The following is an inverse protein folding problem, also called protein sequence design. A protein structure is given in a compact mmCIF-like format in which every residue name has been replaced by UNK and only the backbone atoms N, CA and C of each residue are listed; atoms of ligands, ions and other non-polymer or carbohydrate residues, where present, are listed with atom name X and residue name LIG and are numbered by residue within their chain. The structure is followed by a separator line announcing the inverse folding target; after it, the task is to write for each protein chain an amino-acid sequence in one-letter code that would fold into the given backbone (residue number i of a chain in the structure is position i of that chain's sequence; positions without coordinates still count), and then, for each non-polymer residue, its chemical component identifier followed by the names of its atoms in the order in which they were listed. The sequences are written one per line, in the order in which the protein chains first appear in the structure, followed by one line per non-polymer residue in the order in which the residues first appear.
data_IF_428095921685
#
_entry.id   IF_428095921685
#
_cell.length_a   1.000
_cell.length_b   1.000
_cell.length_c   1.000
_cell.angle_alpha   90.00
_cell.angle_beta   90.00
_cell.angle_gamma   90.00
#
_symmetry.space_group_name_H-M   'P 1'
#
loop_
_entity.id
_entity.type
_entity.pdbx_description
1 polymer ?
#
# COMPACT_ATOMS: atom_id res chain seq x y z
N UNK A 1 31.49 72.47 52.78
CA UNK A 1 30.75 71.20 52.45
C UNK A 1 30.93 70.83 51.17
N UNK A 2 31.11 69.69 50.94
CA UNK A 2 32.10 69.04 49.85
C UNK A 2 30.62 68.88 48.80
N UNK A 3 30.94 69.05 47.27
CA UNK A 3 29.99 68.42 46.93
C UNK A 3 30.82 67.42 46.18
N UNK A 4 30.38 66.33 46.17
CA UNK A 4 30.31 64.83 45.93
C UNK A 4 29.83 64.55 44.27
N UNK A 5 30.53 64.52 43.59
CA UNK A 5 30.44 64.19 42.42
C UNK A 5 30.39 62.27 41.76
N UNK A 6 28.94 62.36 41.89
CA UNK A 6 28.58 60.92 41.22
C UNK A 6 29.27 60.41 39.66
N UNK A 7 29.92 60.32 39.70
CA UNK A 7 29.91 59.14 38.26
C UNK A 7 29.57 58.24 38.24
N UNK A 8 28.67 58.64 37.16
CA UNK A 8 27.82 57.07 36.80
C UNK A 8 28.80 56.30 36.02
N UNK A 9 28.89 55.16 36.09
CA UNK A 9 29.76 54.21 35.40
C UNK A 9 28.28 53.02 34.59
N UNK A 10 28.37 53.89 33.27
CA UNK A 10 28.02 52.75 32.51
C UNK A 10 28.34 51.62 32.25
N UNK A 11 27.80 50.49 32.39
CA UNK A 11 28.12 49.04 32.14
C UNK A 11 28.32 48.98 30.98
N UNK A 12 29.56 48.56 30.30
CA UNK A 12 29.84 47.63 28.66
C UNK A 12 28.91 46.66 28.78
N UNK A 13 28.30 46.18 27.38
CA UNK A 13 27.60 45.48 26.99
C UNK A 13 28.27 44.43 26.63
N UNK A 14 28.05 43.15 27.82
CA UNK A 14 28.76 41.63 27.56
C UNK A 14 28.40 41.09 26.18
N UNK A 15 29.83 41.39 25.09
CA UNK A 15 29.55 40.34 24.02
C UNK A 15 29.45 39.19 24.29
N UNK A 16 28.33 37.97 24.48
CA UNK A 16 28.98 36.75 24.72
C UNK A 16 28.30 36.41 23.14
N UNK A 17 29.63 35.85 22.73
CA UNK A 17 30.05 34.89 22.06
C UNK A 17 28.77 33.79 21.69
N UNK A 18 28.74 33.15 20.58
CA UNK A 18 27.92 32.46 20.73
C UNK A 18 28.74 30.94 21.26
N UNK A 19 28.21 29.92 21.95
CA UNK A 19 28.80 29.22 22.59
C UNK A 19 29.39 28.45 20.76
N UNK A 20 30.83 28.17 21.04
CA UNK A 20 31.54 27.38 19.92
C UNK A 20 30.95 26.21 19.48
N UNK A 21 30.62 25.89 18.45
CA UNK A 21 30.52 24.64 17.61
C UNK A 21 31.73 23.29 18.41
N UNK A 22 31.21 22.22 18.97
CA UNK A 22 31.89 21.32 19.29
C UNK A 22 33.20 21.23 18.12
N UNK A 23 34.38 20.58 18.87
CA UNK A 23 35.01 20.46 17.57
C UNK A 23 34.56 19.33 16.87
N UNK A 24 34.28 19.10 15.43
CA UNK A 24 33.74 18.43 14.81
C UNK A 24 35.21 17.06 14.45
N UNK A 25 35.28 16.22 15.31
CA UNK A 25 35.59 14.84 15.57
C UNK A 25 36.65 14.27 14.23
N UNK A 26 38.04 14.43 14.56
CA UNK A 26 38.70 14.29 12.65
C UNK A 26 38.17 13.49 11.97
N UNK A 27 37.62 12.20 12.36
CA UNK A 27 36.31 11.07 11.56
C UNK A 27 35.64 11.57 11.22
N UNK A 28 34.65 12.34 11.70
CA UNK A 28 33.29 12.49 11.12
C UNK A 28 33.13 12.69 10.07
N UNK A 29 34.09 13.46 8.80
CA UNK A 29 33.30 13.84 7.78
C UNK A 29 33.67 12.48 6.87
N UNK A 30 34.68 11.26 7.49
CA UNK A 30 35.66 9.92 6.82
C UNK A 30 34.23 8.86 6.90
N UNK A 31 33.29 9.11 8.32
CA UNK A 31 32.28 8.40 8.96
C UNK A 31 31.29 8.12 8.16
N UNK A 32 31.17 9.75 7.82
CA UNK A 32 29.57 10.05 6.74
C UNK A 32 30.32 9.91 5.56
N UNK A 33 31.47 9.48 4.79
CA UNK A 33 31.31 9.02 3.59
C UNK A 33 31.43 7.57 3.43
N UNK A 34 31.46 7.10 4.14
CA UNK A 34 31.55 5.62 4.99
C UNK A 34 29.75 4.95 4.59
N UNK A 35 29.45 5.95 5.17
CA UNK A 35 28.08 5.60 4.96
C UNK A 35 27.19 5.54 3.88
N UNK A 36 27.98 6.84 2.97
CA UNK A 36 27.22 6.92 1.70
C UNK A 36 27.88 6.02 0.59
N UNK A 37 29.07 5.47 0.71
CA UNK A 37 29.45 4.39 0.02
C UNK A 37 28.31 2.91 0.23
N UNK A 38 28.45 2.85 1.44
CA UNK A 38 27.47 1.76 1.76
C UNK A 38 26.09 1.71 1.26
N UNK A 39 25.28 2.48 1.20
CA UNK A 39 24.42 2.50 0.77
C UNK A 39 24.39 2.93 -0.57
N UNK A 40 25.28 3.38 -1.57
CA UNK A 40 25.68 2.99 -2.79
C UNK A 40 25.56 1.51 -3.00
N UNK A 41 26.52 0.71 -2.05
CA UNK A 41 26.72 -1.02 -2.37
C UNK A 41 25.28 -1.66 -2.37
N UNK A 42 24.61 -1.16 -1.51
CA UNK A 42 23.07 -1.25 -1.88
C UNK A 42 22.26 -0.58 -2.75
N UNK A 43 22.59 -0.37 -3.95
CA UNK A 43 21.96 0.75 -4.71
C UNK A 43 20.76 1.78 -4.60
N UNK A 44 20.97 2.00 -3.24
CA UNK A 44 20.18 2.81 -2.38
C UNK A 44 20.58 4.47 -3.38
N UNK A 45 20.11 5.76 -3.45
CA UNK A 45 20.64 6.82 -3.79
C UNK A 45 21.12 7.87 -2.44
N UNK A 46 22.18 7.98 -2.04
CA UNK A 46 22.03 8.49 -1.01
C UNK A 46 21.57 10.21 -0.58
N UNK A 47 21.10 10.66 -1.94
CA UNK A 47 20.73 12.06 -2.22
C UNK A 47 19.49 11.81 -1.67
N UNK A 48 18.30 11.52 -2.26
CA UNK A 48 17.40 10.89 -2.22
C UNK A 48 16.68 10.47 -0.76
N UNK A 49 17.75 10.05 -0.19
CA UNK A 49 17.10 8.91 1.32
C UNK A 49 17.62 10.02 2.30
N UNK A 50 18.84 11.39 2.09
CA UNK A 50 18.68 11.94 3.32
C UNK A 50 17.86 13.08 2.59
N UNK A 51 17.69 13.20 1.57
CA UNK A 51 16.33 14.58 1.41
C UNK A 51 15.46 13.86 2.43
N UNK A 52 14.46 12.81 1.81
CA UNK A 52 13.43 12.33 2.53
C UNK A 52 13.67 11.71 3.92
N UNK A 53 14.78 11.30 4.87
CA UNK A 53 15.08 11.54 5.93
C UNK A 53 16.33 11.51 6.95
N UNK A 54 15.88 13.58 6.78
CA UNK A 54 17.05 13.69 7.61
C UNK A 54 18.00 13.28 9.14
N UNK A 55 17.74 12.18 9.71
CA UNK A 55 17.93 11.86 10.57
C UNK A 55 19.12 10.67 10.20
N UNK A 56 18.92 10.44 8.92
CA UNK A 56 19.67 9.83 8.00
C UNK A 56 21.43 9.96 8.25
N UNK A 57 21.20 11.67 8.81
CA UNK A 57 22.98 12.07 8.96
C UNK A 57 23.64 11.66 10.57
N UNK A 58 22.77 11.96 11.25
CA UNK A 58 23.37 11.63 12.37
C UNK A 58 23.23 9.70 12.77
N UNK A 59 22.43 9.30 12.09
CA UNK A 59 22.79 7.72 12.33
C UNK A 59 23.89 6.72 11.83
N UNK A 60 24.33 6.21 12.87
CA UNK A 60 25.64 5.67 12.70
C UNK A 60 25.26 3.96 11.84
N UNK A 61 27.00 3.92 10.94
CA UNK A 61 26.84 2.95 9.71
C UNK A 61 26.25 1.71 10.41
N UNK A 62 26.21 0.90 11.81
CA UNK A 62 26.29 -0.08 12.63
C UNK A 62 24.89 -0.07 12.37
N UNK A 63 23.77 1.07 12.56
CA UNK A 63 22.44 1.11 12.45
C UNK A 63 21.93 0.43 11.36
N UNK A 64 22.48 1.15 10.43
CA UNK A 64 22.29 0.48 8.84
C UNK A 64 22.49 -1.06 8.32
N UNK A 65 23.80 -1.34 9.20
CA UNK A 65 23.90 -2.65 9.05
C UNK A 65 23.14 -3.87 9.76
N UNK A 66 22.63 -3.47 11.16
CA UNK A 66 21.37 -3.58 11.95
C UNK A 66 19.78 -4.11 10.91
N UNK A 67 19.74 -3.23 10.33
CA UNK A 67 18.61 -2.96 9.56
C UNK A 67 18.68 -3.83 8.34
N UNK A 68 19.97 -3.83 7.86
CA UNK A 68 20.35 -5.36 6.47
C UNK A 68 20.44 -6.72 7.44
N UNK A 69 20.91 -6.70 8.26
CA UNK A 69 20.74 -8.45 9.07
C UNK A 69 19.42 -8.28 9.37
N UNK A 70 18.55 -7.69 9.95
CA UNK A 70 17.25 -8.07 10.41
C UNK A 70 16.68 -8.58 9.15
N UNK A 71 16.73 -7.91 7.89
CA UNK A 71 15.93 -7.74 6.47
C UNK A 71 16.10 -9.40 6.22
N UNK A 72 17.60 -9.04 6.05
CA UNK A 72 18.32 -10.86 5.90
C UNK A 72 17.62 -12.00 6.40
N UNK A 73 17.65 -11.95 8.04
CA UNK A 73 17.40 -12.87 8.45
C UNK A 73 16.15 -13.63 8.57
N UNK A 74 14.72 -12.60 7.38
CA UNK A 74 13.50 -13.24 7.16
C UNK A 74 14.10 -13.56 6.00
N UNK A 75 14.96 -13.84 5.04
CA UNK A 75 14.87 -14.22 4.01
C UNK A 75 15.00 -13.11 2.50
N UNK A 76 14.82 -11.78 3.04
CA UNK A 76 15.50 -11.00 1.95
C UNK A 76 16.28 -10.75 1.10
N UNK A 77 16.46 -11.09 0.01
CA UNK A 77 18.33 -10.93 -0.44
C UNK A 77 18.75 -9.47 -0.74
N UNK A 78 19.96 -9.20 -0.42
CA UNK A 78 20.55 -8.00 -0.53
C UNK A 78 20.16 -7.29 -1.74
N UNK A 79 19.64 -7.52 -2.95
CA UNK A 79 19.15 -6.54 -4.00
C UNK A 79 18.10 -5.99 -3.60
N UNK A 80 16.90 -6.79 -3.26
CA UNK A 80 15.63 -6.63 -2.52
C UNK A 80 15.38 -5.93 -1.14
N UNK A 81 16.38 -5.67 -0.57
CA UNK A 81 16.84 -5.00 0.48
C UNK A 81 17.21 -3.09 0.26
N UNK A 82 17.82 -3.45 -0.44
CA UNK A 82 18.62 -2.43 -1.30
C UNK A 82 17.42 -1.78 -1.95
N UNK A 83 16.32 -2.46 -2.68
CA UNK A 83 15.52 -1.78 -3.12
C UNK A 83 14.30 -1.41 -2.46
N UNK A 84 14.06 -2.42 -1.03
CA UNK A 84 12.80 -1.39 0.05
C UNK A 84 13.67 -0.48 0.83
N UNK A 85 14.95 -0.67 0.85
CA UNK A 85 15.61 0.63 1.55
C UNK A 85 15.57 2.46 0.75
N UNK A 86 14.95 1.85 -0.39
CA UNK A 86 14.98 3.04 -1.24
C UNK A 86 13.69 3.16 -1.53
N UNK A 87 13.04 2.58 -1.68
CA UNK A 87 11.14 3.02 -1.84
C UNK A 87 10.94 3.14 -0.45
N UNK A 88 11.78 3.17 0.53
CA UNK A 88 10.82 3.49 2.07
C UNK A 88 12.39 4.10 3.05
N UNK A 89 12.97 5.35 2.76
CA UNK A 89 14.20 5.86 3.21
C UNK A 89 13.91 6.15 4.87
N UNK A 90 12.81 6.47 5.36
CA UNK A 90 12.43 6.22 7.05
C UNK A 90 13.09 4.94 7.62
N UNK A 91 12.72 4.01 6.19
CA UNK A 91 13.49 2.46 7.27
C UNK A 91 14.85 2.33 7.79
N UNK A 92 15.71 3.44 6.98
CA UNK A 92 17.45 3.21 7.79
C UNK A 92 17.36 4.34 8.70
N UNK A 93 16.09 4.57 9.51
CA UNK A 93 16.63 4.82 10.75
C UNK A 93 15.55 4.25 11.99
N UNK A 94 14.74 3.69 11.50
CA UNK A 94 13.70 2.66 11.88
C UNK A 94 13.83 1.55 12.65
N UNK A 95 13.19 0.95 13.33
CA UNK A 95 13.79 -0.61 13.74
C UNK A 95 12.69 -1.44 12.69
N UNK A 96 12.72 -2.36 12.37
CA UNK A 96 12.13 -3.12 11.44
C UNK A 96 11.54 -4.37 12.04
N UNK A 97 11.87 -4.92 13.53
CA UNK A 97 11.98 -5.59 14.08
C UNK A 97 10.68 -5.94 14.22
N UNK A 98 9.29 -4.92 14.71
CA UNK A 98 8.42 -5.10 15.50
C UNK A 98 7.33 -5.54 14.94
N UNK A 99 7.26 -4.84 13.51
CA UNK A 99 6.62 -5.03 12.19
C UNK A 99 6.63 -6.30 11.73
N UNK A 100 7.62 -6.82 11.55
CA UNK A 100 8.14 -8.35 11.29
C UNK A 100 8.12 -9.82 12.29
N UNK A 101 7.72 -9.08 13.38
CA UNK A 101 7.02 -10.25 14.82
C UNK A 101 5.86 -10.26 14.56
N UNK A 102 5.15 -9.17 14.40
CA UNK A 102 3.46 -8.69 14.33
C UNK A 102 3.15 -10.26 12.88
N UNK A 103 4.27 -10.09 11.97
CA UNK A 103 3.80 -10.58 10.60
C UNK A 103 3.72 -11.89 10.79
N UNK A 104 4.73 -12.60 11.68
CA UNK A 104 4.93 -13.83 11.98
C UNK A 104 4.61 -13.91 12.76
N UNK A 105 4.12 -13.61 13.69
CA UNK A 105 3.05 -14.27 15.10
C UNK A 105 2.06 -14.15 15.19
N UNK A 106 1.41 -12.76 14.73
CA UNK A 106 0.10 -12.43 14.55
C UNK A 106 -0.72 -12.80 13.72
N UNK A 107 -0.08 -12.54 12.24
CA UNK A 107 -0.84 -13.09 10.97
C UNK A 107 -0.33 -14.34 10.40
N UNK A 108 -1.56 -15.30 9.93
CA UNK A 108 -1.61 -16.34 9.39
C UNK A 108 -0.80 -16.32 8.18
N UNK A 109 0.64 -16.30 7.82
CA UNK A 109 1.10 -15.82 6.84
C UNK A 109 2.69 -16.88 6.77
N UNK A 110 2.77 -18.26 6.21
CA UNK A 110 3.74 -18.83 5.94
C UNK A 110 5.21 -18.21 5.94
N UNK A 111 5.80 -18.55 6.17
CA UNK A 111 7.27 -17.78 6.34
C UNK A 111 7.75 -17.59 5.11
N UNK A 112 8.18 -18.42 3.75
CA UNK A 112 7.76 -17.87 2.63
C UNK A 112 7.41 -17.11 1.95
N UNK A 113 5.68 -16.57 2.40
CA UNK A 113 5.36 -15.46 1.85
C UNK A 113 5.71 -14.34 2.85
N UNK A 114 6.93 -14.48 3.58
CA UNK A 114 6.97 -12.87 4.72
C UNK A 114 7.85 -12.33 3.34
N UNK A 115 8.71 -12.85 3.12
CA UNK A 115 9.72 -11.95 2.04
C UNK A 115 9.01 -11.38 1.07
N UNK A 116 8.05 -12.02 0.19
CA UNK A 116 7.11 -11.44 -1.12
C UNK A 116 6.28 -10.31 -0.19
N UNK A 117 5.28 -10.30 0.59
CA UNK A 117 4.96 -9.44 1.16
C UNK A 117 5.97 -7.92 1.65
N UNK A 118 6.52 -8.25 2.31
CA UNK A 118 7.72 -6.81 2.46
C UNK A 118 8.27 -6.51 1.18
N UNK A 119 8.17 -7.13 0.00
CA UNK A 119 9.02 -6.76 -1.07
C UNK A 119 8.06 -5.81 -1.92
N UNK A 120 6.60 -6.62 -1.80
CA UNK A 120 5.44 -5.75 -2.64
C UNK A 120 5.42 -4.35 -1.50
N UNK A 121 5.10 -4.72 -0.38
CA UNK A 121 4.58 -3.51 0.48
C UNK A 121 5.33 -3.31 1.66
N UNK A 122 6.82 -2.27 1.56
CA UNK A 122 7.79 -2.01 2.47
C UNK A 122 7.39 -1.08 3.27
N UNK A 123 6.19 0.05 2.85
CA UNK A 123 5.65 0.41 4.51
C UNK A 123 4.88 -0.24 5.67
N UNK A 124 4.86 -2.05 5.27
CA UNK A 124 4.68 -2.79 6.29
C UNK A 124 5.41 -2.06 7.71
N UNK A 125 7.19 -2.34 7.44
CA UNK A 125 8.28 -1.96 7.65
C UNK A 125 8.55 -0.72 8.48
N UNK A 126 7.40 0.05 8.52
CA UNK A 126 7.24 1.55 8.69
C UNK A 126 6.05 1.83 9.67
N UNK A 127 5.44 0.68 9.44
CA UNK A 127 4.10 1.52 9.90
C UNK A 127 3.50 0.33 11.41
N UNK A 128 3.28 1.49 12.33
CA UNK A 128 2.88 1.34 13.78
C UNK A 128 1.90 -0.25 13.93
N UNK A 129 3.16 -0.69 14.67
CA UNK A 129 2.52 -2.15 15.07
C UNK A 129 1.11 -1.85 16.15
N UNK A 130 1.03 -0.81 16.67
CA UNK A 130 -0.40 -0.78 17.63
C UNK A 130 -1.29 0.37 17.54
N UNK A 131 -1.21 1.11 16.55
CA UNK A 131 -2.18 2.17 15.84
C UNK A 131 -2.32 1.86 14.43
N UNK A 132 -1.69 0.71 13.82
CA UNK A 132 -1.92 0.88 12.14
C UNK A 132 -2.19 -1.05 12.19
N UNK A 133 -1.16 -1.64 12.60
CA UNK A 133 -1.39 -2.64 11.65
C UNK A 133 -1.92 -3.41 12.59
N UNK A 134 -2.24 -3.25 13.98
CA UNK A 134 -2.60 -4.68 14.31
C UNK A 134 -4.38 -4.36 14.85
N UNK A 135 -5.09 -3.03 14.72
CA UNK A 135 -6.07 -2.74 14.37
C UNK A 135 -6.66 -2.64 13.22
N UNK A 136 -5.66 -2.65 12.13
CA UNK A 136 -6.32 -2.83 10.63
C UNK A 136 -6.77 -4.59 10.87
N UNK A 137 -5.94 -5.24 11.27
CA UNK A 137 -6.05 -6.89 11.07
C UNK A 137 -7.48 -7.25 12.27
N UNK A 138 -7.19 -6.61 12.91
CA UNK A 138 -8.87 -7.22 13.87
C UNK A 138 -9.87 -6.65 13.03
N UNK A 139 -9.97 -5.64 12.48
CA UNK A 139 -10.63 -4.95 11.79
C UNK A 139 -11.03 -6.26 10.21
N UNK A 140 -10.00 -6.54 9.79
CA UNK A 140 -9.76 -7.88 8.45
C UNK A 140 -10.26 -9.07 9.25
N UNK A 141 -9.72 -9.11 10.29
CA UNK A 141 -10.55 -10.31 11.21
C UNK A 141 -12.04 -10.38 11.10
N UNK A 142 -12.18 -9.56 11.54
CA UNK A 142 -13.98 -8.95 11.96
C UNK A 142 -14.93 -9.17 10.73
N UNK A 143 -14.09 -8.37 9.67
CA UNK A 143 -15.42 -8.84 7.83
C UNK A 143 -14.97 -10.68 7.75
N UNK A 144 -14.35 -11.52 8.47
CA UNK A 144 -13.96 -13.08 8.12
C UNK A 144 -12.75 -12.81 7.20
N UNK A 145 -12.35 -12.05 6.79
CA UNK A 145 -10.79 -12.16 6.04
C UNK A 145 -9.85 -12.48 6.73
N UNK A 146 -9.14 -13.81 5.65
CA UNK A 146 -8.21 -14.18 6.27
C UNK A 146 -6.81 -13.49 5.58
N UNK A 147 -5.92 -12.74 6.30
CA UNK A 147 -4.59 -12.20 5.49
C UNK A 147 -3.67 -12.82 4.82
N UNK A 148 -3.49 -13.10 3.35
CA UNK A 148 -2.46 -13.66 3.05
C UNK A 148 -1.64 -12.88 2.07
N UNK A 149 -0.51 -13.43 1.30
CA UNK A 149 0.74 -12.43 0.78
C UNK A 149 0.46 -11.70 0.13
N UNK A 150 -0.97 -11.46 -0.71
CA UNK A 150 -1.52 -10.61 -1.73
C UNK A 150 -2.46 -9.87 -0.52
N UNK A 151 -2.83 -10.12 0.53
CA UNK A 151 -4.19 -9.10 1.05
C UNK A 151 -3.25 -8.17 1.92
N UNK A 152 -1.57 -8.76 2.61
CA UNK A 152 -0.75 -7.53 3.69
C UNK A 152 -1.27 -6.28 3.16
N UNK A 153 -1.27 -5.67 2.33
CA UNK A 153 -1.48 -4.21 1.89
C UNK A 153 -2.49 -3.46 2.60
N UNK A 154 -3.24 -4.15 2.49
CA UNK A 154 -4.69 -3.52 3.92
C UNK A 154 -4.22 -3.53 5.12
N UNK A 155 -3.36 -3.98 5.83
CA UNK A 155 -2.71 -3.87 6.88
C UNK A 155 -2.48 -2.37 7.63
N UNK A 156 -2.01 -1.72 5.80
CA UNK A 156 -0.92 -0.45 5.67
C UNK A 156 -2.22 0.53 5.59
N UNK A 157 -3.79 0.14 5.00
CA UNK A 157 -4.96 0.90 4.83
C UNK A 157 -5.76 1.46 6.05
N UNK A 158 -5.70 2.93 6.12
CA UNK A 158 -6.35 3.42 7.45
C UNK A 158 -8.18 2.76 7.20
N UNK A 159 -8.29 2.14 8.06
CA UNK A 159 -9.82 1.58 8.63
C UNK A 159 -10.78 2.92 8.39
N UNK A 160 -10.67 3.88 8.93
CA UNK A 160 -11.98 4.33 9.14
C UNK A 160 -12.14 5.15 7.60
N UNK A 161 -10.84 5.70 6.98
CA UNK A 161 -11.02 6.96 5.57
C UNK A 161 -10.85 5.86 4.57
N UNK A 162 -10.35 4.98 4.38
CA UNK A 162 -10.10 4.13 3.40
C UNK A 162 -10.61 2.97 3.12
N UNK A 163 -10.43 1.60 4.18
CA UNK A 163 -11.31 0.74 4.02
C UNK A 163 -12.85 0.55 4.55
N UNK A 164 -13.45 1.09 5.41
CA UNK A 164 -14.85 1.61 5.47
C UNK A 164 -15.95 2.31 4.32
N UNK A 165 -15.06 3.34 3.70
CA UNK A 165 -16.03 4.22 2.76
C UNK A 165 -16.22 2.84 1.70
N UNK A 166 -15.27 1.39 1.44
CA UNK A 166 -15.64 1.25 0.72
C UNK A 166 -17.15 0.34 0.50
N UNK A 167 -17.00 -0.47 2.07
CA UNK A 167 -17.41 -1.47 2.80
C UNK A 167 -19.05 -0.46 2.58
N UNK A 168 -19.20 0.86 3.00
CA UNK A 168 -19.96 1.60 2.66
C UNK A 168 -20.79 1.81 1.66
N UNK A 169 -20.04 2.08 0.60
CA UNK A 169 -21.09 2.43 -0.86
C UNK A 169 -21.77 1.28 -1.00
N UNK A 170 -20.78 -0.21 -1.08
CA UNK A 170 -21.56 -1.20 -0.90
C UNK A 170 -23.09 -1.84 -0.87
N UNK A 171 -23.05 -1.14 0.71
CA UNK A 171 -24.16 -0.99 1.36
C UNK A 171 -25.19 -0.08 1.24
N UNK A 172 -24.37 1.46 0.07
CA UNK A 172 -25.36 2.09 -0.58
C UNK A 172 -26.34 1.70 -1.31
N UNK A 173 -25.27 0.51 -2.15
CA UNK A 173 -25.77 0.17 -3.12
C UNK A 173 -27.58 -1.15 -3.34
N UNK A 174 -27.29 -1.03 -1.82
CA UNK A 174 -28.56 -2.05 -1.31
C UNK A 174 -28.03 -3.36 -0.38
N UNK A 175 -26.41 -4.13 -0.61
CA UNK A 175 -25.98 -5.12 0.13
C UNK A 175 -26.23 -5.01 1.98
N UNK A 176 -26.45 -5.88 2.38
CA UNK A 176 -26.62 -5.90 3.84
C UNK A 176 -25.04 -6.21 4.41
N UNK A 177 -24.85 -6.26 5.35
CA UNK A 177 -23.71 -6.49 5.96
C UNK A 177 -22.74 -7.99 6.34
N UNK A 178 -23.81 -8.75 6.33
CA UNK A 178 -23.85 -10.12 5.53
C UNK A 178 -22.68 -10.77 4.81
N UNK A 179 -23.60 -9.68 3.32
CA UNK A 179 -23.70 -9.99 1.73
C UNK A 179 -22.06 -8.91 1.70
N UNK A 180 -22.26 -8.03 2.06
CA UNK A 180 -20.77 -7.02 1.98
C UNK A 180 -19.79 -8.15 2.31
N UNK A 181 -19.70 -8.28 3.30
CA UNK A 181 -18.50 -9.14 3.46
C UNK A 181 -18.58 -10.55 3.50
N UNK A 182 -19.43 -11.38 2.94
CA UNK A 182 -19.11 -12.39 2.19
C UNK A 182 -18.52 -12.05 0.85
N UNK A 183 -18.88 -10.75 0.30
CA UNK A 183 -18.53 -9.88 -1.69
C UNK A 183 -16.93 -9.99 -0.70
N UNK A 184 -16.75 -9.60 -0.31
CA UNK A 184 -14.89 -8.92 0.39
C UNK A 184 -14.78 -10.47 0.72
N UNK A 185 -15.08 -11.19 1.41
CA UNK A 185 -13.78 -12.58 1.44
C UNK A 185 -14.19 -13.47 0.22
N UNK A 186 -14.85 -13.32 -0.55
CA UNK A 186 -14.94 -13.70 -2.07
C UNK A 186 -13.65 -12.99 -3.18
N UNK A 187 -13.79 -11.95 -2.79
CA UNK A 187 -12.68 -10.54 -3.52
C UNK A 187 -12.38 -9.70 -2.42
N UNK A 188 -11.19 -9.88 -1.90
CA UNK A 188 -10.53 -9.05 -0.67
C UNK A 188 -10.02 -7.88 -1.61
N UNK A 189 -9.74 -7.76 -3.09
CA UNK A 189 -9.25 -6.73 -3.64
C UNK A 189 -10.27 -5.24 -3.96
N UNK A 190 -11.61 -6.07 -3.74
CA UNK A 190 -12.56 -4.60 -3.61
C UNK A 190 -11.88 -3.73 -2.87
N UNK A 191 -11.33 -4.26 -1.29
CA UNK A 191 -10.78 -2.68 -0.84
C UNK A 191 -9.95 -2.49 -0.96
N UNK A 192 -9.28 -2.75 -2.30
CA UNK A 192 -8.11 -1.60 -2.99
C UNK A 192 -8.38 -0.75 -4.10
N UNK A 193 -9.89 -1.11 -4.66
CA UNK A 193 -10.27 -0.18 -5.25
C UNK A 193 -10.57 1.37 -5.10
N UNK A 194 -10.57 1.98 -6.07
CA UNK A 194 -11.63 2.93 -5.67
C UNK A 194 -12.38 3.33 -5.86
N UNK A 195 -13.85 4.02 -5.16
CA UNK A 195 -15.09 4.18 -5.14
C UNK A 195 -15.39 4.74 -6.73
N UNK A 196 -14.56 6.15 -6.21
CA UNK A 196 -14.94 7.51 -7.61
C UNK A 196 -14.63 6.71 -8.38
N UNK A 197 -13.23 6.56 -9.10
CA UNK A 197 -12.70 5.99 -10.07
C UNK A 197 -12.86 4.10 -10.49
N UNK A 198 -13.00 3.67 -9.83
CA UNK A 198 -13.51 2.47 -10.51
C UNK A 198 -14.85 1.84 -9.84
N UNK A 199 -15.51 1.68 -8.58
CA UNK A 199 -16.37 1.01 -8.45
C UNK A 199 -17.56 1.53 -8.59
N UNK A 200 -17.86 2.73 -8.47
CA UNK A 200 -19.10 3.54 -8.97
C UNK A 200 -19.28 3.75 -10.69
N UNK A 201 -18.46 4.25 -11.53
CA UNK A 201 -18.92 4.03 -13.09
C UNK A 201 -18.98 2.86 -13.48
N UNK A 202 -18.39 1.83 -12.89
CA UNK A 202 -19.11 0.67 -13.22
C UNK A 202 -20.20 -0.12 -12.99
N UNK A 203 -20.84 0.48 -11.92
CA UNK A 203 -22.07 -0.11 -11.21
C UNK A 203 -23.30 0.90 -12.57
N UNK A 204 -22.70 2.05 -12.32
CA UNK A 204 -23.32 2.92 -13.31
C UNK A 204 -23.21 2.23 -14.68
N UNK A 205 -22.69 2.05 -15.51
CA UNK A 205 -22.84 1.34 -16.88
C UNK A 205 -23.75 0.23 -16.32
N UNK A 206 -23.20 -0.49 -15.53
CA UNK A 206 -23.89 -2.26 -15.19
C UNK A 206 -25.16 -2.01 -15.14
N UNK A 207 -25.99 -1.06 -14.39
CA UNK A 207 -27.23 -0.74 -14.04
C UNK A 207 -28.22 0.21 -14.93
N UNK A 208 -27.29 0.96 -15.69
CA UNK A 208 -27.90 2.27 -16.53
C UNK A 208 -28.13 1.15 -17.92
N UNK A 209 -26.99 0.73 -18.43
CA UNK A 209 -26.96 0.62 -20.02
C UNK A 209 -27.11 -0.82 -20.02
N UNK A 210 -26.42 -2.14 -18.96
CA UNK A 210 -26.77 -3.16 -19.24
C UNK A 210 -28.32 -3.84 -18.58
N UNK A 211 -29.13 -3.07 -17.82
CA UNK A 211 -29.96 -3.40 -17.33
C UNK A 211 -29.81 -4.50 -16.41
N UNK A 212 -28.71 -4.33 -15.56
CA UNK A 212 -28.16 -5.19 -14.98
C UNK A 212 -28.79 -5.46 -13.36
N UNK A 213 -28.95 -7.06 -12.92
CA UNK A 213 -29.18 -6.89 -11.62
C UNK A 213 -28.38 -6.81 -10.84
N UNK A 214 -28.21 -6.41 -9.17
CA UNK A 214 -27.17 -6.06 -8.30
C UNK A 214 -26.79 -7.53 -7.55
N UNK A 215 -27.94 -8.16 -7.70
CA UNK A 215 -27.60 -9.63 -7.30
C UNK A 215 -26.54 -10.46 -8.10
N UNK A 216 -26.41 -9.87 -9.51
CA UNK A 216 -24.86 -10.39 -10.15
C UNK A 216 -23.85 -10.29 -9.64
N UNK A 217 -23.81 -9.11 -9.51
CA UNK A 217 -22.60 -8.17 -8.92
C UNK A 217 -22.39 -8.94 -7.25
N UNK A 218 -23.41 -8.93 -6.97
CA UNK A 218 -23.16 -9.82 -5.58
C UNK A 218 -22.66 -11.18 -5.71
N UNK A 219 -22.94 -11.93 -6.56
CA UNK A 219 -22.48 -13.49 -7.04
C UNK A 219 -21.25 -13.21 -7.72
N UNK A 220 -20.64 -12.36 -8.45
CA UNK A 220 -19.63 -12.09 -9.33
C UNK A 220 -18.76 -10.99 -8.73
N UNK A 221 -18.37 -10.21 -7.38
CA UNK A 221 -17.93 -9.62 -6.99
C UNK A 221 -16.18 -9.16 -7.71
N UNK A 222 -15.89 -10.04 -8.61
CA UNK A 222 -14.54 -10.07 -8.90
C UNK A 222 -14.99 -8.95 -10.51
N UNK A 223 -16.00 -8.54 -10.94
CA UNK A 223 -16.54 -7.81 -11.84
C UNK A 223 -15.52 -6.35 -11.78
N UNK A 224 -15.55 -5.91 -10.58
CA UNK A 224 -14.81 -4.82 -10.50
C UNK A 224 -13.52 -4.94 -10.10
N UNK A 225 -12.78 -6.20 -10.71
CA UNK A 225 -11.48 -5.91 -11.45
C UNK A 225 -10.99 -5.87 -12.68
N UNK A 226 -11.84 -5.80 -13.43
CA UNK A 226 -12.00 -6.09 -14.96
C UNK A 226 -12.21 -4.20 -15.70
N UNK A 227 -11.41 -4.64 -16.53
CA UNK A 227 -11.46 -3.13 -17.15
C UNK A 227 -12.97 -2.36 -17.79
N UNK A 228 -13.34 -0.99 -17.31
CA UNK A 228 -14.47 -0.86 -17.91
C UNK A 228 -14.94 -1.26 -19.14
N UNK A 229 -13.60 -0.06 -19.96
CA UNK A 229 -13.45 0.43 -21.22
C UNK A 229 -13.15 -1.28 -22.07
N UNK A 230 -11.90 -1.54 -21.99
CA UNK A 230 -11.39 -2.59 -22.39
C UNK A 230 -12.04 -3.91 -22.67
N UNK A 231 -12.80 -4.80 -21.75
CA UNK A 231 -13.48 -5.62 -21.25
C UNK A 231 -14.79 -5.35 -21.52
N UNK A 232 -15.32 -5.05 -19.93
CA UNK A 232 -16.37 -4.62 -19.76
C UNK A 232 -17.60 -4.23 -20.93
N UNK A 233 -17.34 -3.38 -21.35
CA UNK A 233 -17.92 -1.96 -22.39
C UNK A 233 -18.07 -3.07 -23.52
N UNK A 234 -16.64 -2.97 -24.03
CA UNK A 234 -16.36 -4.15 -25.25
C UNK A 234 -16.79 -5.18 -25.46
N UNK A 235 -17.53 -6.56 -24.68
CA UNK A 235 -17.55 -7.67 -24.44
C UNK A 235 -19.36 -7.33 -24.59
N UNK A 236 -19.86 -6.13 -23.70
CA UNK A 236 -21.41 -5.97 -23.37
C UNK A 236 -21.90 -5.32 -24.89
N UNK A 237 -20.90 -4.61 -25.88
CA UNK A 237 -21.39 -4.03 -27.18
C UNK A 237 -21.34 -5.66 -27.66
N UNK A 238 -20.38 -6.27 -27.83
CA UNK A 238 -20.07 -7.60 -28.96
C UNK A 238 -21.58 -8.36 -28.89
N UNK A 239 -21.76 -8.55 -27.66
CA UNK A 239 -23.26 -9.25 -27.68
C UNK A 239 -24.78 -8.68 -27.92
N UNK A 240 -24.71 -7.31 -27.28
CA UNK A 240 -25.66 -6.65 -27.63
C UNK A 240 -26.41 -6.46 -29.62
N UNK A 241 -24.92 -6.14 -30.09
CA UNK A 241 -25.06 -6.41 -31.46
C UNK A 241 -25.70 -7.30 -32.12
N UNK A 242 -25.29 -8.04 -31.68
CA UNK A 242 -26.03 -9.92 -32.26
C UNK A 242 -26.96 -10.34 -31.47
N UNK A 243 -27.90 -9.47 -30.44
CA UNK A 243 -28.75 -9.82 -29.46
C UNK A 243 -28.77 -10.31 -28.66
N UNK A 244 -27.76 -11.11 -27.82
CA UNK A 244 -27.44 -12.19 -27.03
C UNK A 244 -26.98 -11.07 -25.29
N UNK A 245 -27.11 -12.08 -24.35
CA UNK A 245 -26.81 -11.50 -22.92
C UNK A 245 -26.32 -12.70 -22.95
N UNK A 246 -25.22 -12.81 -21.62
CA UNK A 246 -24.74 -13.83 -21.11
C UNK A 246 -24.36 -13.66 -19.64
N UNK A 247 -24.78 -13.97 -18.27
CA UNK A 247 -24.40 -13.93 -17.09
C UNK A 247 -22.45 -12.86 -16.86
N UNK A 248 -22.48 -12.43 -16.13
CA UNK A 248 -21.19 -11.62 -15.81
C UNK A 248 -19.59 -12.74 -15.78
N UNK A 249 -20.01 -13.59 -15.04
CA UNK A 249 -19.55 -15.07 -14.92
C UNK A 249 -18.64 -15.12 -16.04
N UNK A 250 -19.25 -15.81 -16.98
CA UNK A 250 -19.39 -16.52 -18.24
C UNK A 250 -18.75 -15.23 -19.42
N UNK A 251 -19.47 -13.96 -19.38
CA UNK A 251 -18.80 -12.94 -20.08
C UNK A 251 -17.29 -12.30 -19.85
N UNK A 252 -16.97 -12.39 -18.60
CA UNK A 252 -15.50 -11.70 -18.18
C UNK A 252 -14.61 -12.68 -17.73
N UNK A 253 -14.64 -13.88 -17.37
CA UNK A 253 -13.78 -14.82 -16.76
C UNK A 253 -12.88 -15.54 -17.69
N UNK A 254 -13.51 -15.33 -19.06
CA UNK A 254 -12.78 -15.94 -19.93
C UNK A 254 -11.82 -15.21 -20.91
N UNK A 255 -10.77 -15.84 -21.62
CA UNK A 255 -10.20 -15.34 -22.55
C UNK A 255 -10.72 -14.43 -23.31
N UNK A 256 -9.71 -13.27 -24.38
CA UNK A 256 -10.92 -12.88 -25.46
C UNK A 256 -10.86 -13.94 -26.27
N UNK A 257 -10.20 -14.79 -26.68
CA UNK A 257 -10.44 -15.53 -27.60
C UNK A 257 -11.55 -16.45 -27.63
N UNK A 258 -11.81 -17.23 -26.11
CA UNK A 258 -12.73 -17.70 -25.70
C UNK A 258 -13.74 -16.92 -26.01
N UNK A 259 -13.53 -15.84 -25.17
CA UNK A 259 -15.00 -14.88 -25.44
C UNK A 259 -15.83 -14.91 -26.95
N UNK A 260 -14.86 -14.56 -27.90
CA UNK A 260 -15.11 -14.49 -29.20
C UNK A 260 -15.15 -15.78 -30.02
N UNK A 261 -15.43 -16.86 -29.61
CA UNK A 261 -15.12 -17.88 -30.24
C UNK A 261 -16.71 -18.52 -29.75
N UNK A 262 -16.76 -18.14 -28.72
CA UNK A 262 -18.34 -18.59 -27.63
C UNK A 262 -19.86 -17.27 -28.40
N UNK A 263 -19.19 -16.06 -28.85
CA UNK A 263 -20.17 -15.14 -29.60
C UNK A 263 -20.27 -15.77 -30.41
N UNK A 264 -19.49 -16.32 -31.64
CA UNK A 264 -19.31 -17.12 -33.05
C UNK A 264 -20.40 -18.46 -32.77
N UNK A 265 -19.89 -19.15 -32.01
CA UNK A 265 -20.87 -20.53 -31.48
C UNK A 265 -22.06 -19.99 -31.46
N UNK A 266 -22.37 -19.05 -30.63
CA UNK A 266 -23.82 -18.28 -30.39
C UNK A 266 -24.80 -18.18 -31.84
N UNK A 267 -23.76 -17.41 -32.20
CA UNK A 267 -24.38 -16.97 -34.08
C UNK A 267 -24.91 -18.31 -34.62
N UNK A 268 -23.94 -19.30 -34.83
CA UNK A 268 -24.23 -20.29 -35.89
C UNK A 268 -25.31 -21.17 -35.16
N UNK A 269 -24.99 -21.20 -33.58
CA UNK A 269 -26.68 -21.92 -33.71
C UNK A 269 -27.82 -21.55 -33.56
N UNK A 270 -28.30 -19.77 -33.62
CA UNK A 270 -29.24 -19.10 -34.25
C UNK A 270 -29.44 -18.96 -35.75
N UNK A 271 -28.21 -19.29 -36.76
CA UNK A 271 -28.43 -19.86 -37.88
C UNK A 271 -29.17 -20.96 -38.27
N UNK A 272 -28.69 -22.28 -37.23
CA UNK A 272 -29.21 -23.53 -37.22
C UNK A 272 -30.50 -23.73 -37.10
N UNK A 273 -30.83 -22.59 -36.02
CA UNK A 273 -32.38 -23.10 -35.64
C UNK A 273 -33.50 -22.23 -36.49
N UNK A 274 -32.92 -21.32 -37.17
CA UNK A 274 -34.23 -20.67 -38.16
C UNK A 274 -34.28 -21.74 -39.69
#
# INVERSE_FOLDING_TARGET
MQACRFQLHYPQPLLKYPPTAPPATKDGGLLFRRKLLYLQSLNINPHKALTINPSLCSTPLSSLLSVERSLCSVGLSRPSIGRILDMCPLLLTSDPLPPINFLLHEVPLPFPHLPLSLTRCPRLLISSVATQLRPTLHFLKSLGLVVNSHSTLLLVSNVEHTLKPKLNFLRYLGFDEPEVNRMVVRSPGLLTLSVENNMRPKVEFFLEETEGDLEELKRFPQYFSFSLEKKIKSRHRALVEHGFKLPLSKMLRVSDGEFNARVIEMQLQRVHKR
#
